data_IF_915882540632
#
_entry.id   IF_915882540632
#
_cell.length_a   1.000
_cell.length_b   1.000
_cell.length_c   1.000
_cell.angle_alpha   90.00
_cell.angle_beta   90.00
_cell.angle_gamma   90.00
#
_symmetry.space_group_name_H-M   'P 1'
#
loop_
_entity.id
_entity.type
_entity.pdbx_description
1 polymer ?
#
# COMPACT_ATOMS: atom_id res chain seq x y z
N UNK A 1 19.00 -13.61 2.79
CA UNK A 1 17.39 -14.21 2.87
C UNK A 1 16.69 -13.20 3.12
N UNK A 2 15.71 -12.26 2.18
CA UNK A 2 15.08 -11.12 2.62
C UNK A 2 13.91 -11.43 3.02
N UNK A 3 12.74 -11.00 4.13
CA UNK A 3 11.87 -11.51 4.69
C UNK A 3 10.51 -10.11 4.01
N UNK A 4 10.20 -9.77 3.43
CA UNK A 4 8.80 -8.81 2.64
C UNK A 4 7.73 -9.52 4.05
N UNK A 5 7.17 -8.92 4.98
CA UNK A 5 5.63 -8.38 5.07
C UNK A 5 4.92 -8.76 4.05
N UNK A 6 4.02 -9.60 3.87
CA UNK A 6 2.84 -9.71 3.20
C UNK A 6 1.70 -8.70 2.83
N UNK A 7 2.02 -7.43 3.49
CA UNK A 7 1.63 -6.04 3.13
C UNK A 7 1.73 -5.18 1.21
N UNK A 8 1.40 -4.90 1.44
CA UNK A 8 1.41 -3.88 0.24
C UNK A 8 2.40 -3.60 -0.66
N UNK A 9 3.48 -3.20 0.27
CA UNK A 9 4.62 -3.09 -0.50
C UNK A 9 5.43 -4.22 -0.92
N UNK A 10 5.26 -5.23 0.65
CA UNK A 10 6.22 -6.55 0.07
C UNK A 10 5.65 -7.42 -0.40
N UNK A 11 3.82 -7.03 -1.17
CA UNK A 11 3.49 -7.97 -2.32
C UNK A 11 4.28 -7.20 -3.49
N UNK A 12 4.77 -5.97 -3.96
CA UNK A 12 5.23 -5.49 -4.74
C UNK A 12 6.62 -5.56 -4.82
N UNK A 13 7.27 -6.23 -3.71
CA UNK A 13 8.82 -6.39 -3.55
C UNK A 13 8.94 -8.02 -4.29
N UNK A 14 8.13 -8.59 -3.90
CA UNK A 14 7.93 -10.17 -3.96
C UNK A 14 7.70 -10.61 -5.21
N UNK A 15 6.52 -9.62 -6.26
CA UNK A 15 6.49 -10.12 -7.24
C UNK A 15 7.81 -9.39 -8.14
N UNK A 16 8.65 -8.28 -7.80
CA UNK A 16 8.94 -7.80 -8.88
C UNK A 16 10.74 -8.25 -8.60
N UNK A 17 10.92 -9.08 -7.14
CA UNK A 17 12.09 -9.89 -7.12
C UNK A 17 12.14 -11.57 -7.71
N UNK A 18 10.73 -11.88 -7.68
CA UNK A 18 10.03 -13.36 -8.32
C UNK A 18 10.70 -12.72 -10.25
N UNK A 19 10.59 -11.95 -10.82
CA UNK A 19 10.92 -12.06 -12.16
C UNK A 19 11.85 -12.51 -12.47
N UNK A 20 13.09 -12.67 -11.50
CA UNK A 20 14.60 -13.27 -12.07
C UNK A 20 14.38 -14.40 -11.09
N UNK A 21 14.22 -15.88 -12.52
CA UNK A 21 14.25 -17.18 -12.38
C UNK A 21 15.42 -17.96 -11.21
N UNK A 22 16.21 -17.34 -10.91
CA UNK A 22 17.56 -17.56 -10.07
C UNK A 22 17.41 -16.91 -8.50
N UNK A 23 16.54 -15.83 -8.73
CA UNK A 23 15.88 -15.70 -7.18
C UNK A 23 14.75 -16.62 -6.85
N UNK A 24 15.11 -16.43 -5.60
CA UNK A 24 13.75 -17.41 -4.44
C UNK A 24 13.61 -16.95 -3.43
N UNK A 25 12.18 -16.39 -3.06
CA UNK A 25 11.92 -15.06 -2.48
C UNK A 25 10.82 -15.94 -1.59
N UNK A 26 10.82 -15.99 -0.27
CA UNK A 26 10.25 -16.21 0.71
C UNK A 26 8.85 -15.15 1.29
N UNK A 27 7.99 -14.76 1.15
CA UNK A 27 7.23 -14.21 1.63
C UNK A 27 6.24 -14.87 2.68
N UNK A 28 6.74 -14.01 3.96
CA UNK A 28 5.50 -14.56 5.38
C UNK A 28 4.70 -13.81 5.21
N UNK A 29 3.19 -13.54 5.62
CA UNK A 29 2.13 -13.34 6.29
C UNK A 29 1.27 -13.47 7.71
N UNK A 30 1.28 -12.72 8.68
CA UNK A 30 0.75 -13.22 9.48
C UNK A 30 -1.12 -13.62 9.48
N UNK A 31 -1.44 -12.85 8.96
CA UNK A 31 -2.86 -12.52 8.30
C UNK A 31 -3.05 -14.00 7.48
N UNK A 32 -4.58 -14.16 7.15
CA UNK A 32 -5.01 -15.14 6.16
C UNK A 32 -4.47 -15.01 5.23
N UNK A 33 -4.39 -15.63 4.05
CA UNK A 33 -4.61 -15.42 2.05
C UNK A 33 -6.03 -14.19 1.72
N UNK A 34 -7.02 -15.09 2.66
CA UNK A 34 -8.19 -14.14 2.72
C UNK A 34 -9.27 -13.56 1.26
N UNK A 35 -8.95 -14.51 0.12
CA UNK A 35 -9.11 -14.34 -1.17
C UNK A 35 -10.75 -14.83 -1.50
N UNK A 36 -11.49 -14.21 -1.14
CA UNK A 36 -12.50 -14.58 -1.15
C UNK A 36 -13.58 -13.75 -1.99
N UNK A 37 -15.11 -14.24 -2.20
CA UNK A 37 -15.59 -12.83 -3.36
C UNK A 37 -16.22 -11.53 -2.36
N UNK A 38 -16.17 -11.83 -0.94
CA UNK A 38 -16.55 -10.49 -0.37
C UNK A 38 -15.56 -9.63 -0.60
N UNK A 39 -14.22 -10.03 0.06
CA UNK A 39 -13.10 -9.34 -0.12
C UNK A 39 -12.37 -8.64 -1.81
N UNK A 40 -12.89 -9.09 -2.81
CA UNK A 40 -13.42 -8.63 -4.02
C UNK A 40 -14.34 -7.48 -4.17
N UNK A 41 -15.26 -7.27 -3.32
CA UNK A 41 -16.51 -6.30 -3.71
C UNK A 41 -16.16 -5.16 -2.50
N UNK A 42 -15.61 -3.58 -3.46
CA UNK A 42 -14.76 -2.62 -2.86
C UNK A 42 -15.93 -2.31 -1.41
N UNK A 43 -17.17 -1.67 -1.67
CA UNK A 43 -17.74 -1.40 -0.54
C UNK A 43 -17.75 -2.55 0.55
N UNK A 44 -17.65 -3.95 0.26
CA UNK A 44 -17.95 -4.60 1.46
C UNK A 44 -16.52 -4.92 2.49
N UNK A 45 -15.11 -4.81 1.46
CA UNK A 45 -13.88 -5.29 1.62
C UNK A 45 -13.64 -3.94 2.51
N UNK A 46 -13.80 -2.40 2.39
CA UNK A 46 -13.69 -1.57 3.12
C UNK A 46 -14.03 -1.14 4.49
N UNK A 47 -14.93 -2.07 4.30
CA UNK A 47 -15.45 -2.06 5.99
C UNK A 47 -14.32 -3.18 7.24
N UNK A 48 -13.71 -2.39 7.66
CA UNK A 48 -12.70 -2.35 8.48
C UNK A 48 -13.17 -3.35 10.27
N UNK A 49 -14.45 -2.92 10.31
CA UNK A 49 -15.46 -3.64 11.44
C UNK A 49 -15.88 -4.93 11.27
N UNK A 50 -15.43 -5.45 9.94
CA UNK A 50 -15.68 -6.79 9.68
C UNK A 50 -14.54 -8.00 10.29
N UNK A 51 -15.25 -8.79 11.30
CA UNK A 51 -14.63 -10.08 11.84
C UNK A 51 -14.05 -10.82 10.72
N UNK A 52 -14.34 -10.88 9.98
CA UNK A 52 -13.58 -11.44 8.55
C UNK A 52 -12.64 -11.00 7.47
N UNK A 53 -12.59 -9.57 8.07
CA UNK A 53 -12.26 -8.68 7.07
C UNK A 53 -10.56 -8.23 7.19
N UNK A 54 -10.16 -9.19 8.12
CA UNK A 54 -8.63 -8.96 8.10
C UNK A 54 -8.02 -7.61 8.79
N UNK A 55 -8.44 -6.57 9.22
CA UNK A 55 -8.18 -5.66 9.87
C UNK A 55 -8.34 -5.84 11.44
N UNK A 56 -6.46 -5.60 11.51
CA UNK A 56 -6.80 -5.43 13.33
C UNK A 56 -6.53 -4.06 13.74
N UNK A 57 -6.88 -4.23 14.98
CA UNK A 57 -6.69 -2.54 15.85
C UNK A 57 -5.71 -2.68 16.91
N UNK A 58 -5.54 -1.14 16.94
CA UNK A 58 -4.56 -1.06 18.22
C UNK A 58 -4.90 0.12 18.84
N UNK A 59 -5.10 0.39 20.29
CA UNK A 59 -5.36 0.99 21.29
C UNK A 59 -4.21 1.88 20.93
N UNK A 60 -4.51 3.33 20.56
CA UNK A 60 -3.31 4.73 21.02
C UNK A 60 -3.32 4.72 22.99
N UNK A 61 -2.35 5.25 22.99
CA UNK A 61 -2.23 5.68 24.34
C UNK A 61 -3.14 6.84 24.63
N UNK A 62 -3.35 7.28 25.69
CA UNK A 62 -4.62 9.10 26.10
C UNK A 62 -3.90 10.07 25.13
N UNK A 63 -4.67 10.42 24.40
CA UNK A 63 -4.24 11.43 23.63
C UNK A 63 -4.27 12.73 24.29
N UNK A 64 -3.13 13.84 24.74
CA UNK A 64 -3.43 15.10 25.30
C UNK A 64 -4.07 15.82 24.89
N UNK A 65 -3.63 16.06 23.56
CA UNK A 65 -4.25 17.19 22.86
C UNK A 65 -6.09 16.92 22.06
N UNK A 66 -6.34 15.73 22.59
CA UNK A 66 -7.67 15.02 22.40
C UNK A 66 -8.57 14.47 23.57
N UNK A 67 -8.45 15.60 24.84
CA UNK A 67 -9.40 15.40 25.83
C UNK A 67 -9.26 13.89 26.57
N UNK A 68 -7.48 13.44 26.15
CA UNK A 68 -7.45 12.29 27.02
C UNK A 68 -7.70 10.82 26.19
N UNK A 69 -8.58 10.75 25.08
CA UNK A 69 -8.94 9.85 24.28
C UNK A 69 -7.93 9.26 23.56
N UNK A 70 -8.75 7.48 23.86
CA UNK A 70 -7.87 6.59 22.99
C UNK A 70 -8.31 6.62 22.22
N UNK A 71 -7.93 6.44 20.56
CA UNK A 71 -8.29 6.15 19.09
C UNK A 71 -7.72 4.41 19.16
N UNK A 72 -8.68 4.33 17.92
CA UNK A 72 -8.39 2.61 17.46
C UNK A 72 -7.68 2.97 16.20
N UNK A 73 -6.30 2.76 16.45
CA UNK A 73 -5.72 2.20 14.60
C UNK A 73 -5.68 1.21 14.57
N UNK A 74 -6.50 1.10 13.09
CA UNK A 74 -6.54 -0.07 12.30
C UNK A 74 -5.03 -0.25 11.33
N UNK A 75 -4.91 -1.74 10.94
CA UNK A 75 -3.99 -2.06 10.40
C UNK A 75 -4.60 -3.28 9.79
N UNK A 76 -4.12 -3.48 8.12
CA UNK A 76 -4.41 -4.90 7.66
C UNK A 76 -3.62 -5.63 8.00
N UNK A 77 -4.10 -7.14 8.89
CA UNK A 77 -3.00 -8.17 9.52
C UNK A 77 -3.45 -9.44 8.09
N UNK A 78 -3.90 -9.25 6.79
CA UNK A 78 -4.39 -10.10 6.16
C UNK A 78 -2.99 -9.69 4.40
N UNK A 79 -3.18 -11.19 3.96
CA UNK A 79 -2.51 -10.85 2.76
C UNK A 79 -2.80 -9.58 2.20
N UNK A 80 -2.05 -8.79 1.04
CA UNK A 80 -2.17 -7.95 0.60
C UNK A 80 -1.96 -6.04 2.08
N UNK A 81 -2.09 -6.55 3.12
CA UNK A 81 -2.27 -5.60 4.20
C UNK A 81 -3.37 -4.41 3.96
N UNK A 82 -2.56 -3.69 4.19
CA UNK A 82 -3.45 -1.82 3.69
C UNK A 82 -4.41 -1.87 2.53
N UNK A 83 -4.13 -2.35 1.53
CA UNK A 83 -4.40 -2.36 -0.12
C UNK A 83 -5.76 -3.55 0.09
N UNK A 84 -5.66 -4.57 1.33
CA UNK A 84 -7.11 -5.04 0.71
C UNK A 84 -8.48 -4.84 1.86
N UNK A 85 -8.08 -3.53 2.78
CA UNK A 85 -8.95 -3.29 3.60
C UNK A 85 -9.20 -1.74 3.29
N UNK A 86 -8.84 -1.22 1.88
CA UNK A 86 -8.67 0.25 1.68
C UNK A 86 -9.88 0.76 1.15
N UNK A 87 -10.20 2.17 1.56
CA UNK A 87 -11.41 2.44 0.47
C UNK A 87 -11.29 2.67 -1.06
N UNK A 88 -10.51 1.91 -1.56
CA UNK A 88 -9.89 2.19 -3.24
C UNK A 88 -9.66 3.38 -3.54
N UNK A 89 -9.35 4.24 -2.81
CA UNK A 89 -9.23 5.48 -3.29
C UNK A 89 -7.74 5.65 -3.86
N UNK A 90 -7.42 5.97 -4.82
CA UNK A 90 -6.02 6.41 -5.68
C UNK A 90 -5.56 8.27 -5.68
N UNK A 91 -4.43 7.92 -4.93
CA UNK A 91 -4.23 9.70 -5.15
C UNK A 91 -2.63 9.56 -4.76
N UNK A 92 -2.03 10.53 -5.21
CA UNK A 92 0.05 10.98 -5.28
C UNK A 92 0.03 12.02 -4.30
N UNK A 93 1.08 12.22 -3.60
CA UNK A 93 1.10 13.22 -2.95
C UNK A 93 1.47 14.32 -3.62
N UNK A 94 1.98 15.54 -3.30
CA UNK A 94 2.34 16.88 -4.22
C UNK A 94 4.30 16.87 -4.79
N UNK A 95 4.38 17.48 -5.91
CA UNK A 95 5.70 16.96 -6.09
C UNK A 95 6.53 17.83 -5.22
N UNK A 96 6.15 18.75 -4.13
CA UNK A 96 6.79 19.34 -3.45
C UNK A 96 7.09 18.58 -1.85
N UNK A 97 6.11 17.48 -1.80
CA UNK A 97 6.29 16.74 -0.53
C UNK A 97 7.29 15.36 -0.89
N UNK A 98 7.27 15.01 -2.23
CA UNK A 98 9.19 14.37 -2.86
C UNK A 98 10.41 14.85 -2.58
N UNK A 99 9.91 16.43 -3.23
CA UNK A 99 11.49 16.63 -2.82
C UNK A 99 11.67 17.34 -1.92
N UNK A 100 10.62 17.59 -0.68
CA UNK A 100 11.11 17.69 0.71
C UNK A 100 12.14 16.65 1.05
N UNK A 101 11.61 15.33 0.83
CA UNK A 101 12.49 14.23 0.74
C UNK A 101 14.06 14.38 0.37
N UNK A 102 14.47 14.90 -0.73
CA UNK A 102 15.35 15.02 -1.65
C UNK A 102 16.08 16.30 -0.49
N UNK A 103 15.43 17.26 -0.29
CA UNK A 103 16.10 18.35 0.24
C UNK A 103 16.61 17.73 1.89
N UNK A 104 15.86 17.23 2.73
CA UNK A 104 16.18 16.19 3.76
C UNK A 104 17.41 15.15 3.49
N UNK A 105 18.36 14.99 2.14
CA UNK A 105 18.99 14.21 2.31
C UNK A 105 18.53 12.55 0.64
N UNK A 106 17.55 12.37 0.77
CA UNK A 106 17.21 11.35 0.11
C UNK A 106 16.93 11.63 -1.68
N UNK A 107 18.28 12.22 -1.98
CA UNK A 107 17.97 12.46 -3.35
C UNK A 107 17.20 11.64 -4.13
N UNK A 108 17.43 10.42 -4.63
CA UNK A 108 16.88 9.34 -4.93
C UNK A 108 15.65 9.39 -4.93
N UNK A 109 14.80 10.62 -3.98
CA UNK A 109 13.07 10.37 -4.13
C UNK A 109 12.52 11.43 -4.38
N UNK A 110 13.70 12.43 -5.05
CA UNK A 110 12.79 13.77 -5.44
C UNK A 110 11.54 13.24 -6.27
N UNK A 111 10.41 14.26 -6.90
CA UNK A 111 9.47 13.67 -7.85
C UNK A 111 9.53 13.27 -9.21
N UNK A 112 10.94 14.02 -9.50
CA UNK A 112 11.08 13.44 -10.80
C UNK A 112 12.32 11.97 -11.07
N UNK A 113 12.27 11.74 -10.23
CA UNK A 113 12.95 10.00 -10.13
C UNK A 113 11.97 9.31 -9.36
N UNK A 114 10.87 9.67 -8.85
CA UNK A 114 9.91 8.71 -8.24
C UNK A 114 8.87 8.62 -9.68
N UNK A 115 8.53 9.66 -10.53
CA UNK A 115 7.69 9.70 -11.30
C UNK A 115 7.28 8.77 -12.33
N UNK A 116 8.46 8.05 -12.86
CA UNK A 116 8.64 6.45 -13.61
C UNK A 116 8.10 5.70 -13.03
N UNK A 117 8.23 5.55 -11.26
CA UNK A 117 8.11 4.43 -10.60
C UNK A 117 6.17 4.55 -10.46
N UNK A 118 5.61 5.75 -10.41
CA UNK A 118 4.40 6.43 -10.13
C UNK A 118 3.55 5.69 -11.19
N UNK A 119 3.89 5.91 -12.53
CA UNK A 119 3.54 5.36 -13.91
C UNK A 119 3.45 3.76 -13.80
N UNK A 120 4.44 3.36 -13.47
CA UNK A 120 4.91 1.53 -13.42
C UNK A 120 3.80 1.30 -12.58
N UNK A 121 3.49 1.63 -11.46
CA UNK A 121 2.50 1.26 -10.43
C UNK A 121 1.10 1.11 -11.46
N UNK A 122 0.60 2.04 -11.96
CA UNK A 122 -0.68 2.06 -12.74
C UNK A 122 -1.12 1.95 -13.56
N UNK A 123 -1.93 1.06 -14.64
CA UNK A 123 -2.64 1.36 -15.67
C UNK A 123 -3.47 2.42 -15.88
N UNK A 124 -4.05 3.45 -16.02
CA UNK A 124 -5.74 4.29 -16.18
C UNK A 124 -6.25 3.90 -17.17
N UNK A 125 -7.27 4.21 -17.08
CA UNK A 125 -8.49 3.18 -17.96
C UNK A 125 -8.94 4.56 -18.85
N UNK A 126 -9.30 4.82 -19.93
CA UNK A 126 -10.26 6.19 -20.57
C UNK A 126 -9.56 7.93 -20.48
N UNK A 127 -8.47 7.75 -19.76
CA UNK A 127 -7.95 9.18 -19.76
C UNK A 127 -6.99 9.18 -21.41
N UNK A 128 -7.03 10.20 -22.08
CA UNK A 128 -5.78 11.04 -22.72
C UNK A 128 -4.51 10.35 -22.08
N UNK A 129 -3.88 10.24 -23.36
CA UNK A 129 -2.79 10.37 -22.91
C UNK A 129 -1.97 11.08 -22.04
N UNK A 130 -0.80 10.80 -21.07
CA UNK A 130 -0.18 11.97 -20.01
C UNK A 130 1.02 11.53 -19.46
N UNK A 131 2.27 13.10 -20.22
CA UNK A 131 3.17 12.50 -19.07
C UNK A 131 3.45 11.81 -17.77
N UNK A 132 2.75 12.12 -17.33
CA UNK A 132 2.32 11.95 -15.68
C UNK A 132 1.64 10.31 -15.49
N UNK A 133 0.80 9.83 -16.38
CA UNK A 133 -0.30 9.06 -16.13
C UNK A 133 0.45 8.01 -16.92
N UNK A 134 0.69 5.85 -16.11
CA UNK A 134 1.07 4.83 -16.66
C UNK A 134 -0.30 4.54 -17.59
N UNK A 135 -0.05 3.37 -18.65
CA UNK A 135 -1.29 2.92 -19.74
C UNK A 135 -1.05 1.15 -19.15
N UNK A 136 -0.18 1.12 -18.64
CA UNK A 136 0.73 -0.54 -18.59
C UNK A 136 1.43 -1.20 -17.41
N UNK A 137 0.77 -0.36 -16.37
CA UNK A 137 1.61 -0.36 -15.00
C UNK A 137 1.18 -2.20 -14.71
N UNK A 138 2.29 -3.00 -14.09
CA UNK A 138 2.10 -4.48 -13.61
C UNK A 138 2.56 -4.42 -12.26
#
# INVERSE_FOLDING_TARGET
MWWPFGGTAGCVLTSRLSEDPNVSVLLLERGPANDNFMSRIPIISSNILRSDGGASSWECEPMKYCDDRRSLAFCGEVMGGGSRINSMVYTRGTAADYDSWAQLGHTDCSYDKLLPYFMKSETVMGSQKSEYRGNSGA
#
